data_IF_163796666747
#
_entry.id   IF_163796666747
#
_cell.length_a   1.000
_cell.length_b   1.000
_cell.length_c   1.000
_cell.angle_alpha   90.00
_cell.angle_beta   90.00
_cell.angle_gamma   90.00
#
_symmetry.space_group_name_H-M   'P 1'
#
loop_
_entity.id
_entity.type
_entity.pdbx_description
1 polymer ?
#
# COMPACT_ATOMS: atom_id res chain seq x y z
N UNK A 1 -4.47 15.15 6.22
CA UNK A 1 -3.75 15.75 4.47
C UNK A 1 -4.18 14.65 3.92
N UNK A 2 -4.38 14.79 2.27
CA UNK A 2 -4.66 14.42 1.24
C UNK A 2 -3.22 13.28 1.02
N UNK A 3 -3.19 12.09 1.12
CA UNK A 3 -2.06 11.20 0.49
C UNK A 3 -2.40 10.05 -0.56
N UNK A 4 -1.60 9.80 -1.41
CA UNK A 4 -1.95 8.59 -2.19
C UNK A 4 -1.08 7.91 -1.84
N UNK A 5 -1.33 6.44 -1.54
CA UNK A 5 -0.48 4.87 -1.48
C UNK A 5 -0.75 4.55 -3.06
N UNK A 6 0.36 4.14 -3.13
CA UNK A 6 0.76 3.09 -4.08
C UNK A 6 1.39 2.00 -3.70
N UNK A 7 0.61 0.78 -3.73
CA UNK A 7 1.64 -0.53 -3.28
C UNK A 7 1.97 -1.43 -4.62
N UNK A 8 3.04 -2.09 -5.11
CA UNK A 8 3.51 -2.60 -5.43
C UNK A 8 3.69 -3.96 -5.21
N UNK A 9 3.72 -4.85 -5.79
CA UNK A 9 4.27 -6.25 -5.01
C UNK A 9 4.23 -7.22 -6.23
N UNK A 10 4.73 -8.17 -6.08
CA UNK A 10 5.41 -9.15 -7.04
C UNK A 10 5.53 -10.51 -6.34
N UNK A 11 5.55 -11.95 -7.30
CA UNK A 11 5.75 -12.84 -6.96
C UNK A 11 4.57 -13.13 -5.27
N UNK A 12 3.12 -12.99 -5.66
CA UNK A 12 2.37 -13.39 -4.97
C UNK A 12 1.78 -14.93 -4.84
N UNK A 13 1.60 -15.35 -3.68
CA UNK A 13 0.36 -16.94 -4.03
C UNK A 13 -0.20 -16.05 -2.96
N UNK A 14 -1.87 -16.29 -3.41
CA UNK A 14 -2.94 -15.96 -2.88
C UNK A 14 -4.00 -17.21 -3.29
N UNK A 15 -4.70 -17.46 -2.32
CA UNK A 15 -5.79 -18.68 -2.21
C UNK A 15 -5.15 -20.33 -3.22
N UNK A 16 -3.59 -20.62 -3.02
CA UNK A 16 -2.92 -21.30 -4.29
C UNK A 16 -2.94 -20.71 -5.61
N UNK A 17 -3.23 -20.02 -5.56
CA UNK A 17 -2.66 -19.19 -6.93
C UNK A 17 -1.68 -17.96 -7.11
N UNK A 18 -1.29 -18.33 -8.08
CA UNK A 18 0.38 -17.40 -8.30
C UNK A 18 -0.41 -16.04 -8.82
N UNK A 19 0.25 -14.86 -8.55
CA UNK A 19 -0.08 -13.80 -9.11
C UNK A 19 1.09 -13.21 -9.66
N UNK A 20 1.51 -12.51 -10.69
CA UNK A 20 2.74 -12.55 -11.26
C UNK A 20 2.99 -10.79 -10.47
N UNK A 21 2.02 -9.54 -10.26
CA UNK A 21 1.89 -8.61 -9.76
C UNK A 21 0.45 -8.19 -9.80
N UNK A 22 0.63 -7.48 -8.21
CA UNK A 22 -0.29 -6.60 -7.73
C UNK A 22 0.03 -5.25 -7.54
N UNK A 23 -0.84 -4.13 -8.26
CA UNK A 23 -0.71 -2.69 -7.77
C UNK A 23 -1.90 -2.04 -7.21
N UNK A 24 -1.76 -1.81 -5.93
CA UNK A 24 -3.15 -1.11 -5.25
C UNK A 24 -2.66 0.36 -4.89
N UNK A 25 -3.95 0.93 -5.62
CA UNK A 25 -3.52 2.52 -5.47
C UNK A 25 -4.55 2.95 -4.69
N UNK A 26 -4.71 3.84 -3.88
CA UNK A 26 -5.99 4.12 -3.03
C UNK A 26 -5.07 5.45 -2.59
N UNK A 27 -6.54 6.63 -1.92
CA UNK A 27 -5.93 7.68 -1.64
C UNK A 27 -6.40 7.69 0.05
N UNK A 28 -5.71 8.51 1.49
CA UNK A 28 -6.65 8.16 2.61
C UNK A 28 -6.54 9.71 2.49
N UNK A 29 -7.31 10.06 3.12
CA UNK A 29 -7.32 11.42 4.79
C UNK A 29 -6.75 10.83 5.71
N UNK A 30 -4.93 11.43 6.05
CA UNK A 30 -4.28 10.75 7.32
C UNK A 30 -3.76 12.08 7.96
N UNK A 31 -3.11 12.02 9.28
CA UNK A 31 -2.16 13.37 9.13
C UNK A 31 -1.14 12.81 9.33
N UNK A 32 0.10 13.15 9.32
CA UNK A 32 1.33 13.10 9.04
C UNK A 32 1.97 12.14 9.80
N UNK A 33 1.72 11.96 11.46
CA UNK A 33 1.78 11.41 12.45
C UNK A 33 1.08 9.79 11.92
N UNK A 34 -0.02 9.96 11.55
CA UNK A 34 -0.19 8.47 10.55
C UNK A 34 0.35 7.87 10.14
N UNK A 35 0.71 8.69 8.74
CA UNK A 35 1.68 8.44 7.57
C UNK A 35 3.22 6.93 7.91
N UNK A 36 3.80 7.88 9.33
CA UNK A 36 4.56 7.68 9.43
C UNK A 36 4.54 6.35 10.07
N UNK A 37 3.63 6.41 10.93
CA UNK A 37 3.17 4.77 11.46
C UNK A 37 2.97 3.86 10.68
N UNK A 38 1.85 4.26 9.51
CA UNK A 38 1.24 3.36 8.52
C UNK A 38 3.02 2.77 7.87
N UNK A 39 3.89 3.81 7.31
CA UNK A 39 5.03 3.78 6.73
C UNK A 39 5.87 2.56 7.39
N UNK A 40 5.61 2.34 9.01
CA UNK A 40 6.77 1.58 9.75
C UNK A 40 5.96 0.10 10.06
N UNK A 41 4.74 0.29 10.13
CA UNK A 41 4.10 -1.01 9.89
C UNK A 41 4.49 -1.75 8.79
N UNK A 42 4.53 -0.96 7.86
CA UNK A 42 4.46 -1.95 6.29
C UNK A 42 6.13 -2.33 6.03
N UNK A 43 6.70 -1.56 6.62
CA UNK A 43 8.57 -1.47 6.59
C UNK A 43 8.73 -3.24 7.78
N UNK A 44 8.02 -3.05 8.66
CA UNK A 44 8.38 -3.88 9.67
C UNK A 44 7.41 -5.77 9.76
N UNK A 45 6.58 -5.69 8.63
CA UNK A 45 5.74 -6.75 8.67
C UNK A 45 5.50 -7.12 7.32
N UNK A 46 5.97 -8.30 6.60
CA UNK A 46 5.62 -9.29 6.27
C UNK A 46 3.90 -9.61 6.77
N UNK A 47 3.80 -9.70 7.84
CA UNK A 47 2.85 -9.97 8.73
C UNK A 47 1.38 -8.86 8.26
N UNK A 48 1.52 -7.82 8.04
CA UNK A 48 0.59 -6.56 8.16
C UNK A 48 -0.64 -7.02 6.82
N UNK A 49 0.41 -7.31 5.57
CA UNK A 49 0.00 -7.59 4.39
C UNK A 49 -1.35 -8.96 4.81
N UNK A 50 -0.79 -9.67 5.11
CA UNK A 50 -1.55 -11.22 5.42
C UNK A 50 -2.42 -11.22 6.60
N UNK A 51 -2.32 -10.45 7.12
CA UNK A 51 -3.36 -9.66 8.66
C UNK A 51 -4.60 -8.94 7.52
N UNK A 52 -4.55 -8.60 6.77
CA UNK A 52 -5.56 -7.42 5.71
C UNK A 52 -5.56 -8.43 4.60
N UNK A 53 -5.08 -9.17 4.01
CA UNK A 53 -4.94 -9.64 2.80
C UNK A 53 -5.28 -11.64 3.06
N UNK A 54 -6.72 -11.09 3.14
CA UNK A 54 -7.25 -12.72 3.69
C UNK A 54 -7.07 -13.82 2.03
N UNK A 55 -6.07 -15.11 2.41
CA UNK A 55 -5.93 -15.68 1.57
C UNK A 55 -3.87 -15.39 0.87
N UNK A 56 -3.69 -14.55 1.63
CA UNK A 56 -2.31 -14.35 0.85
C UNK A 56 -1.11 -15.02 1.97
N UNK A 57 -0.57 -16.14 1.23
CA UNK A 57 -0.01 -16.95 1.72
C UNK A 57 1.58 -16.89 1.51
N UNK A 58 1.92 -16.10 0.50
CA UNK A 58 3.51 -15.52 0.06
C UNK A 58 3.10 -13.87 -0.64
N UNK A 59 4.11 -13.43 -0.66
CA UNK A 59 4.84 -12.44 -1.12
C UNK A 59 6.25 -12.12 -1.52
N UNK A 60 6.81 -12.47 -2.28
CA UNK A 60 8.36 -12.05 -2.88
C UNK A 60 8.70 -10.49 -2.34
N UNK A 61 8.65 -9.70 -3.63
CA UNK A 61 8.76 -8.39 -3.23
C UNK A 61 7.63 -7.09 -2.75
N UNK A 62 8.02 -6.21 -2.31
CA UNK A 62 7.00 -5.43 -2.37
C UNK A 62 7.42 -3.88 -2.03
N UNK A 63 6.77 -2.75 -2.68
CA UNK A 63 7.66 -1.22 -2.40
C UNK A 63 5.62 -0.97 -2.35
N UNK A 64 6.12 -0.02 -1.12
CA UNK A 64 5.04 1.33 -0.80
C UNK A 64 5.48 2.34 -1.34
N UNK A 65 4.80 3.14 -1.72
CA UNK A 65 5.14 4.67 -2.40
C UNK A 65 3.80 5.34 -1.35
N UNK A 66 4.44 6.43 -0.91
CA UNK A 66 3.59 7.63 -0.09
C UNK A 66 3.72 8.81 -0.63
N UNK A 67 2.49 9.53 -1.53
CA UNK A 67 2.88 10.88 -1.94
C UNK A 67 1.78 11.66 -1.50
N UNK A 68 2.06 13.10 -0.82
CA UNK A 68 0.62 13.45 -0.65
C UNK A 68 0.62 14.51 -1.53
N UNK A 69 -1.11 14.45 -1.85
CA UNK A 69 -2.13 14.80 -2.72
C UNK A 69 -1.58 16.67 -2.20
N UNK A 70 -1.45 17.32 -2.97
CA UNK A 70 -1.63 19.19 -2.59
C UNK A 70 -3.09 19.15 -3.43
N UNK A 71 -3.98 19.89 -2.54
CA UNK A 71 -5.20 20.01 -3.09
C UNK A 71 -5.42 21.40 -4.19
N UNK A 72 -4.06 21.77 -4.50
CA UNK A 72 -3.65 23.08 -4.95
C UNK A 72 -4.01 22.46 -6.57
N UNK A 73 -3.63 21.04 -6.93
CA UNK A 73 -3.68 20.31 -8.46
C UNK A 73 -4.91 20.41 -8.84
N UNK A 74 -6.28 20.03 -7.76
CA UNK A 74 -7.32 19.50 -8.53
C UNK A 74 -8.23 20.46 -8.88
N UNK A 75 -8.02 22.02 -8.74
CA UNK A 75 -9.06 22.83 -9.53
C UNK A 75 -8.72 23.44 -10.82
N UNK A 76 -7.82 22.37 -11.34
CA UNK A 76 -7.61 22.98 -12.77
C UNK A 76 -8.29 22.50 -13.89
N UNK A 77 -9.51 21.77 -14.33
CA UNK A 77 -10.46 21.65 -14.98
C UNK A 77 -11.88 21.67 -14.51
#
# INVERSE_FOLDING_TARGET
>A
MKVKFVLIMDDLIVDDRTIDQLILDWESDLEQSEILELSHQWISSKNFLTQRMVGLMRVGESSLTIEPIDEEQYDKY
#
